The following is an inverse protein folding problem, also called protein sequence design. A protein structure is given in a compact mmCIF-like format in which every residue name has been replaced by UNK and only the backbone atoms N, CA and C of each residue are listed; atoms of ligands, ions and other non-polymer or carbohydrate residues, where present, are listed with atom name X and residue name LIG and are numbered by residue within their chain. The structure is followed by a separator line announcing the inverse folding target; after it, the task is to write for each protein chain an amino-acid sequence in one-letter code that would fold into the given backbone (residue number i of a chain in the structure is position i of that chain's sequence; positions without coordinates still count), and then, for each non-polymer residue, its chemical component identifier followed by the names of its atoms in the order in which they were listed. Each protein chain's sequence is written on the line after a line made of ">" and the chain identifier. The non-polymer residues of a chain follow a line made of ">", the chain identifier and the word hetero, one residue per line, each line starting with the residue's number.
data_IF_810258808171
#
_entry.id   IF_810258808171
#
_cell.length_a   1.000
_cell.length_b   1.000
_cell.length_c   1.000
_cell.angle_alpha   90.00
_cell.angle_beta   90.00
_cell.angle_gamma   90.00
#
_symmetry.space_group_name_H-M   'P 1'
#
loop_
_entity.id
_entity.type
_entity.pdbx_description
1 polymer ?
#
# COMPACT_ATOMS: atom_id res chain seq x y z
N UNK A 1 24.82 8.53 51.03
CA UNK A 1 23.44 8.01 51.01
C UNK A 1 23.49 8.32 49.55
N UNK A 2 24.14 8.20 48.50
CA UNK A 2 24.22 8.23 47.29
C UNK A 2 22.61 7.79 46.12
N UNK A 3 21.56 7.72 45.41
CA UNK A 3 20.73 7.04 45.19
C UNK A 3 21.26 7.67 43.50
N UNK A 4 21.66 6.28 43.21
CA UNK A 4 22.34 5.53 41.44
C UNK A 4 20.97 5.98 41.02
N UNK A 5 20.88 6.46 39.69
CA UNK A 5 19.76 6.91 38.98
C UNK A 5 20.41 5.39 37.96
N UNK A 6 19.38 4.68 37.95
CA UNK A 6 19.17 3.82 36.84
C UNK A 6 18.15 4.23 35.60
N UNK A 7 19.58 4.61 34.67
CA UNK A 7 19.05 4.97 33.00
C UNK A 7 18.22 3.76 32.55
N UNK A 8 17.15 3.27 32.19
CA UNK A 8 16.49 2.68 31.73
C UNK A 8 16.68 2.51 30.43
N UNK A 9 17.83 1.85 29.41
CA UNK A 9 17.98 1.04 28.56
C UNK A 9 16.75 0.60 27.80
N UNK A 10 15.68 1.32 27.22
CA UNK A 10 14.75 0.58 26.37
C UNK A 10 15.33 0.51 25.27
N UNK A 11 15.70 -1.13 25.51
CA UNK A 11 16.29 -2.47 24.30
C UNK A 11 15.11 -1.77 22.99
N UNK A 12 15.55 -1.54 21.85
CA UNK A 12 14.50 -1.36 20.49
C UNK A 12 14.66 -2.53 20.31
N UNK A 13 13.28 -3.24 19.59
CA UNK A 13 13.00 -4.30 20.14
C UNK A 13 13.44 -4.72 18.93
N UNK A 14 14.13 -6.07 18.50
CA UNK A 14 15.45 -6.80 17.71
C UNK A 14 14.32 -6.91 16.25
N UNK A 15 15.12 -6.23 15.17
CA UNK A 15 13.87 -6.68 14.18
C UNK A 15 13.68 -8.17 13.31
N UNK A 16 14.67 -8.64 14.16
CA UNK A 16 14.48 -10.35 14.02
C UNK A 16 13.28 -10.79 14.68
N UNK A 17 12.08 -9.99 15.04
CA UNK A 17 10.92 -10.75 15.96
C UNK A 17 9.57 -10.42 15.18
N UNK A 18 9.63 -9.34 13.51
CA UNK A 18 8.72 -9.15 13.18
C UNK A 18 8.96 -10.14 11.72
N UNK A 19 7.38 -11.22 11.89
CA UNK A 19 7.82 -12.09 11.00
C UNK A 19 7.33 -11.80 9.14
N UNK A 20 7.81 -12.16 8.73
CA UNK A 20 7.16 -11.57 6.64
C UNK A 20 8.22 -10.62 6.69
N UNK A 21 9.39 -10.00 7.62
CA UNK A 21 10.44 -8.84 7.19
C UNK A 21 11.24 -9.52 5.55
N UNK A 22 11.00 -7.99 4.39
CA UNK A 22 11.26 -8.67 3.23
C UNK A 22 10.59 -9.46 2.80
N UNK A 23 9.69 -9.84 3.15
CA UNK A 23 8.81 -10.90 2.31
C UNK A 23 7.64 -10.74 1.39
N UNK A 24 7.62 -11.42 0.43
CA UNK A 24 6.23 -11.45 -0.47
C UNK A 24 5.52 -12.75 -0.06
N UNK A 25 4.64 -12.77 0.73
CA UNK A 25 3.68 -13.61 1.33
C UNK A 25 3.02 -14.23 0.45
N UNK A 26 2.53 -15.16 0.13
CA UNK A 26 1.18 -15.67 -0.34
C UNK A 26 0.59 -16.31 0.47
N UNK A 27 -0.66 -15.26 0.74
CA UNK A 27 -1.17 -15.21 1.86
C UNK A 27 -2.46 -14.56 1.68
N UNK A 28 -3.78 -14.60 2.21
CA UNK A 28 -4.65 -14.20 2.29
C UNK A 28 -4.59 -13.23 3.54
N UNK A 29 -4.90 -11.43 3.02
CA UNK A 29 -4.19 -10.29 4.07
C UNK A 29 -5.21 -11.19 5.37
N UNK A 30 -6.17 -11.28 5.54
CA UNK A 30 -6.78 -11.47 7.05
C UNK A 30 -5.97 -12.66 7.62
N UNK A 31 -5.48 -13.64 7.33
CA UNK A 31 -5.01 -15.13 7.87
C UNK A 31 -3.54 -14.17 8.03
N UNK A 32 -2.77 -13.52 7.55
CA UNK A 32 -1.45 -12.97 7.46
C UNK A 32 -0.98 -11.76 8.31
N UNK A 33 -1.78 -10.90 8.23
CA UNK A 33 -1.94 -9.88 9.43
C UNK A 33 -2.15 -9.95 11.14
N UNK A 34 -2.85 -11.06 10.82
CA UNK A 34 -2.78 -11.47 12.41
C UNK A 34 -1.58 -11.88 13.11
N UNK A 35 -0.48 -12.23 12.06
CA UNK A 35 1.13 -13.03 12.86
C UNK A 35 1.55 -11.51 12.49
N UNK A 36 1.45 -10.70 12.44
CA UNK A 36 2.27 -9.08 12.33
C UNK A 36 1.78 -8.63 13.82
N UNK A 37 3.11 -8.18 14.56
CA UNK A 37 2.53 -7.52 16.03
C UNK A 37 2.54 -6.34 15.75
N UNK A 38 2.06 -6.18 17.15
CA UNK A 38 1.12 -5.10 17.23
C UNK A 38 1.95 -3.85 17.26
N UNK A 39 1.89 -2.77 16.52
CA UNK A 39 2.84 -1.41 16.64
C UNK A 39 4.03 -1.82 15.80
N UNK A 40 4.36 -2.49 15.24
CA UNK A 40 5.31 -2.89 14.12
C UNK A 40 5.88 -1.84 12.72
N UNK A 41 4.91 -1.79 12.42
CA UNK A 41 4.65 -1.04 11.18
C UNK A 41 4.53 0.16 11.07
N UNK A 42 5.13 1.14 10.46
CA UNK A 42 5.90 2.35 10.40
C UNK A 42 4.67 3.22 9.53
N UNK A 43 4.77 2.18 8.42
CA UNK A 43 4.06 2.89 6.87
C UNK A 43 2.90 2.13 6.03
N UNK A 44 1.89 2.31 5.77
CA UNK A 44 1.17 1.39 4.80
C UNK A 44 0.99 1.99 3.98
N UNK A 45 1.27 1.54 2.91
CA UNK A 45 1.10 1.90 0.97
C UNK A 45 0.53 0.99 0.65
N UNK A 46 -0.94 0.79 -0.12
CA UNK A 46 -1.62 -0.10 0.04
C UNK A 46 -2.65 -0.03 -1.04
N UNK A 47 -3.12 -0.60 -2.19
CA UNK A 47 -4.21 -0.34 -3.12
C UNK A 47 -5.01 -1.45 -3.03
N UNK A 48 -6.43 -2.01 -1.76
CA UNK A 48 -6.91 -2.53 -1.84
C UNK A 48 -8.19 -2.69 -3.03
N UNK A 49 -8.79 -3.97 -3.30
CA UNK A 49 -9.88 -3.83 -3.74
C UNK A 49 -10.99 -2.57 -3.95
N UNK A 50 -11.46 -2.05 -4.89
CA UNK A 50 -12.51 -1.34 -4.55
C UNK A 50 -14.23 -1.42 -4.65
N UNK A 51 -14.43 -2.93 -4.81
CA UNK A 51 -15.71 -3.06 -4.78
C UNK A 51 -16.34 -2.84 -5.95
N UNK A 52 -15.98 -2.70 -7.34
CA UNK A 52 -16.17 -2.23 -8.60
C UNK A 52 -16.50 -3.53 -9.40
N UNK A 53 -16.61 -5.10 -8.78
CA UNK A 53 -16.87 -5.78 -10.08
C UNK A 53 -15.80 -5.48 -11.51
N UNK A 54 -14.65 -4.95 -11.34
CA UNK A 54 -13.93 -4.59 -12.75
C UNK A 54 -13.75 -5.59 -13.76
N UNK A 55 -14.47 -5.54 -14.46
CA UNK A 55 -14.13 -6.38 -15.64
C UNK A 55 -13.53 -5.41 -16.94
N UNK A 56 -12.53 -5.54 -17.42
CA UNK A 56 -11.86 -5.33 -18.64
C UNK A 56 -12.69 -5.81 -20.01
N UNK A 57 -13.80 -5.66 -20.53
CA UNK A 57 -14.35 -6.08 -21.48
C UNK A 57 -13.03 -5.48 -22.91
N UNK A 58 -12.43 -5.02 -22.70
CA UNK A 58 -11.04 -4.70 -23.93
C UNK A 58 -10.03 -5.06 -24.16
N UNK A 59 -9.21 -5.98 -23.40
CA UNK A 59 -8.02 -6.65 -23.08
C UNK A 59 -8.21 -7.96 -24.03
N UNK A 60 -6.79 -8.35 -24.86
CA UNK A 60 -7.09 -9.64 -25.24
C UNK A 60 -6.91 -10.59 -24.41
N UNK A 61 -6.26 -10.63 -23.17
CA UNK A 61 -6.00 -11.43 -22.25
C UNK A 61 -7.23 -11.45 -20.85
N UNK A 62 -8.11 -12.00 -21.02
CA UNK A 62 -8.91 -11.93 -19.52
C UNK A 62 -7.83 -12.18 -18.29
N UNK A 63 -7.66 -11.59 -17.74
CA UNK A 63 -7.37 -11.58 -16.17
C UNK A 63 -8.69 -12.29 -15.38
N UNK A 64 -7.81 -12.85 -14.22
CA UNK A 64 -9.30 -13.60 -13.54
C UNK A 64 -9.90 -12.00 -12.88
N UNK A 65 -11.02 -12.36 -12.29
CA UNK A 65 -11.68 -11.59 -11.92
C UNK A 65 -10.78 -11.20 -9.93
N UNK A 66 -10.65 -9.91 -9.60
CA UNK A 66 -10.08 -9.36 -8.39
C UNK A 66 -10.87 -10.21 -6.99
N UNK A 67 -10.96 -10.58 -6.71
CA UNK A 67 -11.11 -11.54 -5.51
C UNK A 67 -11.62 -10.42 -4.31
N UNK A 68 -12.66 -10.84 -3.79
CA UNK A 68 -13.36 -9.71 -2.82
C UNK A 68 -13.90 -7.77 -3.91
N UNK A 69 -13.59 -7.69 -5.00
CA UNK A 69 -14.22 -6.54 -5.50
C UNK A 69 -15.57 -6.72 -5.55
N UNK A 70 -16.51 -7.20 -5.01
CA UNK A 70 -18.13 -7.59 -5.34
C UNK A 70 -18.35 -7.29 -3.82
N UNK A 71 -17.94 -6.61 -2.91
CA UNK A 71 -18.31 -6.19 -2.04
C UNK A 71 -17.15 -5.31 -0.74
N UNK A 72 -17.77 -4.37 -0.01
CA UNK A 72 -16.93 -3.99 0.41
C UNK A 72 -16.83 -4.29 2.22
N UNK A 73 -17.73 -5.61 3.08
CA UNK A 73 -17.88 -5.87 4.15
C UNK A 73 -16.46 -6.50 5.09
N UNK A 74 -15.63 -6.61 4.35
CA UNK A 74 -14.57 -6.89 5.03
C UNK A 74 -13.88 -5.48 5.69
N UNK A 75 -13.96 -4.39 4.98
CA UNK A 75 -12.95 -2.64 5.02
C UNK A 75 -12.70 -3.03 6.48
N UNK A 76 -14.35 -2.52 7.39
CA UNK A 76 -13.90 -2.45 8.52
C UNK A 76 -12.66 -3.14 9.08
N UNK A 77 -12.93 -4.48 9.44
CA UNK A 77 -12.06 -5.86 10.08
C UNK A 77 -10.49 -5.15 9.82
N UNK A 78 -10.50 -5.25 8.14
CA UNK A 78 -9.29 -4.52 7.46
C UNK A 78 -8.90 -3.20 8.76
N UNK A 79 -9.66 -2.37 8.45
CA UNK A 79 -8.97 -1.14 9.16
C UNK A 79 -8.42 -1.88 10.71
N UNK A 80 -9.57 -2.15 11.48
CA UNK A 80 -9.10 -2.46 12.48
C UNK A 80 -8.00 -3.29 12.82
N UNK A 81 -7.16 -4.15 12.00
CA UNK A 81 -5.95 -4.62 11.79
C UNK A 81 -4.92 -3.81 11.48
N UNK A 82 -5.41 -2.69 10.39
CA UNK A 82 -4.41 -2.03 10.47
C UNK A 82 -4.17 -1.13 11.63
N UNK A 83 -5.02 -0.66 12.35
CA UNK A 83 -4.56 0.43 13.69
C UNK A 83 -3.80 -0.62 14.56
N UNK A 84 -4.32 -2.28 14.74
CA UNK A 84 -3.41 -2.61 15.66
C UNK A 84 -2.31 -2.68 15.30
N UNK A 85 -1.88 -2.95 14.08
CA UNK A 85 -0.40 -2.86 13.52
C UNK A 85 0.32 -1.88 13.31
N UNK A 86 -0.54 -1.01 13.31
CA UNK A 86 0.33 0.45 13.44
C UNK A 86 1.16 1.28 14.08
N UNK A 87 2.43 1.71 14.00
CA UNK A 87 2.77 2.04 15.09
C UNK A 87 1.60 3.92 15.59
N UNK A 88 2.36 4.31 16.51
CA UNK A 88 1.44 5.64 16.68
C UNK A 88 1.49 6.61 16.28
N UNK A 89 3.05 6.74 15.41
CA UNK A 89 3.27 7.55 14.54
C UNK A 89 3.05 7.52 12.93
N UNK A 90 2.37 6.42 12.93
CA UNK A 90 2.40 5.91 11.12
C UNK A 90 1.85 6.75 10.27
N UNK A 91 1.96 6.97 9.22
CA UNK A 91 1.16 7.33 7.74
C UNK A 91 0.70 6.10 7.02
N UNK A 92 -0.47 6.51 6.75
CA UNK A 92 -1.46 5.37 5.52
C UNK A 92 -1.16 6.23 4.05
N UNK A 93 -1.03 5.14 3.49
CA UNK A 93 -1.42 5.91 1.63
C UNK A 93 -2.34 4.66 1.35
N UNK A 94 -3.38 4.75 1.24
CA UNK A 94 -4.93 3.50 0.27
C UNK A 94 -4.85 4.34 -0.48
N UNK A 95 -4.93 3.43 -1.50
CA UNK A 95 -5.58 3.90 -3.02
C UNK A 95 -6.49 3.79 -2.94
N UNK A 96 -7.75 4.10 -3.91
CA UNK A 96 -9.54 4.23 -3.86
C UNK A 96 -9.78 4.36 -4.98
N UNK A 97 -10.96 4.11 -5.20
CA UNK A 97 -11.65 5.14 -6.06
C UNK A 97 -12.56 6.27 -5.84
N UNK A 98 -12.58 6.92 -6.97
CA UNK A 98 -14.33 7.97 -6.18
C UNK A 98 -15.66 7.29 -6.46
N UNK A 99 -15.69 6.04 -6.66
CA UNK A 99 -17.10 5.59 -6.58
C UNK A 99 -17.35 5.43 -4.69
N UNK A 100 -15.88 5.16 -4.36
CA UNK A 100 -16.59 4.82 -3.31
C UNK A 100 -15.50 5.13 -1.86
N UNK A 101 -14.91 6.46 -2.47
CA UNK A 101 -13.84 7.21 -1.31
C UNK A 101 -14.81 7.62 -0.21
N UNK A 102 -15.99 8.01 -0.33
CA UNK A 102 -17.27 8.40 0.90
C UNK A 102 -16.83 7.22 1.97
N UNK A 103 -17.81 5.91 1.47
CA UNK A 103 -17.50 5.05 2.77
C UNK A 103 -15.64 4.55 3.02
N UNK A 104 -14.47 4.82 2.02
CA UNK A 104 -13.11 4.63 3.13
C UNK A 104 -13.18 5.78 3.95
N UNK A 105 -13.26 6.85 3.16
CA UNK A 105 -12.93 8.00 4.61
C UNK A 105 -13.97 7.88 5.87
N UNK A 106 -15.29 7.67 5.46
CA UNK A 106 -16.11 7.06 6.54
C UNK A 106 -15.43 6.53 7.42
N UNK A 107 -14.73 4.70 7.14
CA UNK A 107 -14.81 3.55 7.77
C UNK A 107 -13.19 3.70 8.26
N UNK A 108 -12.24 4.10 7.50
CA UNK A 108 -11.20 4.38 7.51
C UNK A 108 -11.08 5.89 8.95
N UNK A 109 -11.79 6.67 8.97
CA UNK A 109 -11.98 7.64 9.35
C UNK A 109 -12.49 7.75 10.94
N UNK A 110 -13.08 6.62 11.39
CA UNK A 110 -13.01 5.63 12.75
C UNK A 110 -12.04 5.88 13.53
N UNK A 111 -11.15 4.90 12.99
CA UNK A 111 -9.59 4.56 13.26
C UNK A 111 -8.58 5.17 13.11
N UNK A 112 -8.38 6.70 12.22
CA UNK A 112 -7.08 7.38 11.78
C UNK A 112 -7.53 8.71 11.57
N UNK A 113 -7.13 9.45 11.69
CA UNK A 113 -7.10 10.95 11.38
C UNK A 113 -6.51 11.23 9.78
N UNK A 114 -7.84 11.14 9.12
CA UNK A 114 -7.90 11.21 7.49
C UNK A 114 -7.30 12.65 7.36
N UNK A 115 -6.09 12.71 6.55
CA UNK A 115 -5.26 14.44 6.45
C UNK A 115 -5.86 14.91 5.88
N UNK A 116 -5.99 13.79 4.33
CA UNK A 116 -6.17 14.74 3.04
C UNK A 116 -6.73 13.30 2.05
N UNK A 117 -7.40 13.81 0.74
CA UNK A 117 -6.79 12.85 -0.73
C UNK A 117 -5.77 13.42 -1.19
N UNK A 118 -5.17 12.77 -1.76
CA UNK A 118 -4.02 13.12 -2.66
C UNK A 118 -4.73 12.81 -4.28
N UNK A 119 -4.36 13.21 -5.06
CA UNK A 119 -4.80 13.16 -6.43
C UNK A 119 -3.63 12.35 -7.63
N UNK A 120 -3.29 11.23 -7.77
CA UNK A 120 -2.03 11.16 -8.60
C UNK A 120 -3.06 11.14 -10.16
N UNK A 121 -2.28 12.07 -10.29
CA UNK A 121 -2.81 12.83 -12.39
C UNK A 121 -1.66 11.62 -13.39
N UNK A 122 -2.78 10.90 -14.09
CA UNK A 122 -1.75 10.20 -14.85
C UNK A 122 -1.29 10.74 -16.16
N UNK A 123 -0.75 10.42 -17.02
CA UNK A 123 -0.57 10.60 -18.39
C UNK A 123 -0.92 10.67 -19.58
N UNK A 124 -2.27 9.83 -19.62
CA UNK A 124 -3.19 9.18 -20.36
C UNK A 124 -4.35 9.04 -19.59
N UNK A 125 -5.69 9.02 -20.50
CA UNK A 125 -7.33 9.13 -20.10
C UNK A 125 -7.14 7.53 -20.15
N UNK A 126 -7.73 6.99 -19.38
CA UNK A 126 -8.93 5.40 -19.37
C UNK A 126 -9.73 5.79 -20.61
N UNK A 127 -10.22 4.53 -21.16
CA UNK A 127 -11.37 4.81 -22.23
C UNK A 127 -12.97 5.15 -21.61
N UNK A 128 -13.27 4.50 -20.61
CA UNK A 128 -14.46 4.82 -19.77
C UNK A 128 -16.03 4.80 -21.13
N UNK A 129 -16.72 5.19 -20.30
CA UNK A 129 -17.80 5.29 -21.65
C UNK A 129 -17.41 6.96 -21.82
N UNK A 130 -17.32 6.30 -23.22
CA UNK A 130 -17.09 7.20 -24.70
C UNK A 130 -17.70 8.20 -24.97
N UNK A 131 -19.41 8.35 -24.54
CA UNK A 131 -20.29 9.55 -25.61
C UNK A 131 -20.80 10.04 -24.01
N UNK A 132 -21.44 9.76 -22.74
CA UNK A 132 -21.62 10.05 -21.73
C UNK A 132 -21.04 10.56 -20.43
N UNK A 133 -19.90 10.06 -20.70
CA UNK A 133 -18.69 10.53 -19.43
C UNK A 133 -17.13 11.04 -19.52
N UNK A 134 -16.80 11.79 -18.91
CA UNK A 134 -15.75 12.39 -18.91
C UNK A 134 -14.67 11.16 -18.79
N UNK A 135 -13.47 11.24 -19.54
CA UNK A 135 -12.13 10.12 -19.47
C UNK A 135 -11.30 10.11 -17.83
N UNK A 136 -11.47 8.91 -17.27
CA UNK A 136 -10.89 9.56 -16.11
C UNK A 136 -9.28 9.33 -16.54
N UNK A 137 -8.86 10.45 -15.94
CA UNK A 137 -7.43 10.62 -15.86
C UNK A 137 -6.18 10.82 -14.20
N UNK A 138 -7.60 9.91 -13.67
CA UNK A 138 -6.35 10.08 -12.04
C UNK A 138 -6.80 9.00 -11.59
N UNK A 139 -6.05 8.56 -10.18
CA UNK A 139 -6.80 8.06 -9.14
C UNK A 139 -6.40 8.68 -7.63
N UNK A 140 -7.09 8.46 -6.44
CA UNK A 140 -7.30 8.88 -5.23
C UNK A 140 -6.68 8.10 -4.45
N UNK A 141 -5.79 8.84 -3.42
CA UNK A 141 -4.97 8.01 -2.39
C UNK A 141 -5.17 8.91 -0.58
N UNK A 142 -5.95 7.89 0.03
CA UNK A 142 -6.66 8.09 0.87
C UNK A 142 -5.27 8.56 1.84
N UNK A 143 -4.75 9.94 2.08
CA UNK A 143 -3.83 10.27 3.08
C UNK A 143 -4.24 10.13 4.86
N UNK A 144 -3.72 9.36 5.55
CA UNK A 144 -3.81 9.30 6.78
C UNK A 144 -2.83 9.38 7.92
N UNK A 145 -2.93 9.57 9.30
CA UNK A 145 -2.01 9.28 10.01
C UNK A 145 -2.96 8.84 11.51
N UNK A 146 -2.02 7.74 11.81
CA UNK A 146 -1.92 6.92 13.00
C UNK A 146 -1.59 8.64 14.66
N UNK A 147 -1.41 9.43 14.35
CA UNK A 147 -0.62 10.41 15.29
C UNK A 147 -0.46 11.82 14.44
N UNK A 148 0.70 12.36 15.08
CA UNK A 148 0.89 13.62 14.43
C UNK A 148 2.49 13.76 14.07
N UNK A 149 2.74 12.80 13.29
CA UNK A 149 3.96 12.45 12.91
C UNK A 149 4.15 13.63 11.54
N UNK A 150 4.95 14.17 11.50
CA UNK A 150 5.32 15.17 10.42
C UNK A 150 5.47 14.48 9.04
N UNK A 151 5.49 15.01 7.81
CA UNK A 151 6.08 14.48 6.73
C UNK A 151 7.38 14.58 6.73
N UNK A 152 8.06 14.35 5.50
CA UNK A 152 9.79 14.75 5.32
C UNK A 152 9.83 15.43 4.47
N UNK A 153 11.05 16.51 4.68
CA UNK A 153 11.02 17.25 3.58
C UNK A 153 10.19 18.65 3.60
N UNK A 154 9.16 18.72 4.18
CA UNK A 154 7.76 19.43 4.35
C UNK A 154 6.56 19.37 3.52
N UNK A 155 5.72 20.21 3.16
CA UNK A 155 4.56 20.36 2.71
C UNK A 155 5.21 20.11 1.09
N UNK A 156 3.71 19.40 0.39
CA UNK A 156 3.71 19.32 -1.23
C UNK A 156 2.56 19.70 -1.11
N UNK A 157 2.46 19.57 -2.80
CA UNK A 157 1.04 19.77 -3.73
C UNK A 157 0.34 18.56 -3.45
N UNK A 158 -1.12 18.31 -3.12
CA UNK A 158 -1.70 17.01 -2.95
C UNK A 158 -1.80 16.82 -4.33
N UNK A 159 -1.53 16.91 -5.52
CA UNK A 159 -1.75 16.34 -6.56
C UNK A 159 -0.31 16.17 -7.35
N UNK A 160 0.03 14.65 -7.19
CA UNK A 160 1.14 14.21 -7.54
C UNK A 160 1.35 13.45 -9.01
N UNK A 161 2.05 14.08 -10.10
CA UNK A 161 2.20 13.41 -11.13
C UNK A 161 3.20 12.61 -11.76
N UNK A 162 2.53 10.99 -12.37
CA UNK A 162 3.56 9.89 -12.80
C UNK A 162 3.11 9.22 -13.61
N UNK A 163 3.81 8.92 -14.36
CA UNK A 163 3.45 8.24 -15.80
C UNK A 163 2.89 7.09 -15.54
N UNK A 164 2.27 6.45 -16.11
CA UNK A 164 1.35 5.12 -15.83
C UNK A 164 2.74 4.04 -16.25
N UNK A 165 2.32 2.92 -15.33
CA UNK A 165 3.39 1.76 -16.20
C UNK A 165 2.60 1.26 -17.23
N UNK A 166 3.21 0.27 -18.16
CA UNK A 166 2.63 -0.38 -19.08
C UNK A 166 1.34 -1.38 -18.72
N UNK A 167 1.71 -1.84 -17.49
CA UNK A 167 0.87 -2.69 -16.77
C UNK A 167 1.20 -4.03 -17.55
N UNK A 168 3.51 -4.44 -17.44
CA UNK A 168 3.75 -5.90 -17.91
C UNK A 168 3.36 -6.75 -17.30
N UNK A 169 3.21 -6.18 -15.69
CA UNK A 169 3.34 -7.47 -14.84
C UNK A 169 2.24 -7.87 -14.28
N UNK A 170 1.38 -6.52 -13.71
CA UNK A 170 0.03 -6.50 -12.84
C UNK A 170 -0.85 -5.46 -14.12
N UNK A 171 -2.18 -6.23 -13.97
CA UNK A 171 -3.12 -5.41 -14.75
C UNK A 171 -3.61 -4.04 -14.19
N UNK A 172 -3.31 -3.83 -12.70
CA UNK A 172 -3.32 -2.25 -12.11
C UNK A 172 -2.00 -1.79 -11.39
N UNK A 173 -1.05 -2.37 -11.72
CA UNK A 173 0.63 -1.77 -11.99
C UNK A 173 0.52 -0.58 -11.43
N UNK A 174 0.99 0.01 -10.36
CA UNK A 174 1.19 1.25 -10.01
C UNK A 174 2.75 1.61 -10.15
N UNK A 175 2.98 3.12 -10.60
CA UNK A 175 4.52 3.49 -11.05
C UNK A 175 5.51 3.07 -9.47
N UNK A 176 6.64 2.47 -9.61
CA UNK A 176 7.51 2.74 -8.46
C UNK A 176 7.86 3.51 -7.95
N UNK A 177 8.43 4.99 -8.70
CA UNK A 177 8.44 5.94 -8.43
C UNK A 177 7.26 6.88 -7.97
N UNK A 178 6.25 6.68 -8.06
CA UNK A 178 5.16 7.40 -7.36
C UNK A 178 5.01 6.88 -6.24
N UNK A 179 5.22 5.67 -5.78
CA UNK A 179 5.43 4.61 -4.60
C UNK A 179 6.67 5.31 -3.61
N UNK A 180 7.41 5.25 -4.58
CA UNK A 180 9.17 5.66 -3.94
C UNK A 180 8.85 6.81 -2.90
N UNK A 181 8.05 8.10 -4.10
CA UNK A 181 7.79 8.90 -3.79
C UNK A 181 7.20 9.47 -2.12
N UNK A 182 5.73 8.78 -2.09
CA UNK A 182 5.09 8.44 -0.78
C UNK A 182 5.94 7.55 -0.07
N UNK A 183 6.65 6.97 0.10
CA UNK A 183 7.49 5.84 1.29
C UNK A 183 8.76 6.94 1.65
N UNK A 184 9.56 8.09 0.64
CA UNK A 184 10.17 9.02 1.15
C UNK A 184 9.47 9.79 2.05
N UNK A 185 8.46 10.14 1.96
CA UNK A 185 7.68 11.52 2.47
C UNK A 185 7.46 11.06 3.50
N UNK A 186 6.89 9.65 3.93
CA UNK A 186 6.38 9.44 5.51
C UNK A 186 7.50 8.13 6.13
N UNK A 187 7.97 7.63 5.81
CA UNK A 187 9.36 7.09 6.15
C UNK A 187 10.77 7.74 6.28
N UNK A 188 11.27 6.63 7.37
CA UNK A 188 12.85 6.85 7.26
C UNK A 188 13.25 5.40 6.65
N UNK A 189 14.98 5.08 6.84
CA UNK A 189 15.89 4.17 6.32
C UNK A 189 15.34 3.00 7.56
N UNK A 190 15.39 1.73 7.11
CA UNK A 190 15.06 0.70 7.83
C UNK A 190 13.44 0.32 8.45
N UNK A 191 12.54 1.77 8.02
CA UNK A 191 11.62 1.57 8.38
C UNK A 191 10.68 0.15 7.95
N UNK A 192 9.33 -0.55 8.33
CA UNK A 192 8.68 -1.07 7.88
C UNK A 192 7.56 -0.47 7.37
N UNK A 193 7.56 -1.29 5.86
CA UNK A 193 6.50 -0.55 5.02
C UNK A 193 5.53 -1.93 4.44
N UNK A 194 3.98 -1.64 5.21
CA UNK A 194 2.83 -2.90 4.85
C UNK A 194 2.58 -2.28 3.80
N UNK A 195 2.55 -3.54 2.86
CA UNK A 195 1.51 -3.38 1.66
C UNK A 195 0.52 -4.79 2.16
N UNK A 196 -0.64 -4.79 2.16
CA UNK A 196 -1.88 -6.16 2.43
C UNK A 196 -2.23 -6.23 0.96
N UNK A 197 -1.96 -6.26 -0.16
CA UNK A 197 -2.54 -6.10 -1.27
C UNK A 197 -1.64 -5.81 -2.75
N UNK A 198 -0.41 -6.51 -2.47
CA UNK A 198 0.93 -6.35 -3.39
C UNK A 198 0.76 -6.37 -4.75
N UNK A 199 0.03 -7.15 -5.14
CA UNK A 199 -0.12 -7.06 -6.58
C UNK A 199 0.98 -7.24 -7.55
N UNK A 200 1.68 -5.97 -8.21
CA UNK A 200 2.49 -6.07 -9.04
C UNK A 200 3.26 -5.40 -7.97
N UNK A 201 4.09 -5.53 -6.97
CA UNK A 201 5.17 -5.53 -6.28
C UNK A 201 5.30 -4.32 -6.09
N UNK A 202 5.11 -2.96 -6.28
CA UNK A 202 5.71 -2.03 -6.76
C UNK A 202 6.13 -1.21 -5.26
N UNK A 203 5.81 -1.59 -3.94
CA UNK A 203 5.63 -1.34 -2.61
C UNK A 203 7.39 -1.77 -2.76
N UNK A 204 7.42 -3.67 -2.86
CA UNK A 204 8.30 -3.86 -2.21
C UNK A 204 9.56 -3.62 -3.15
N UNK A 205 9.36 -3.16 -4.76
CA UNK A 205 10.75 -2.57 -5.15
C UNK A 205 11.04 -1.22 -4.76
N UNK A 206 10.43 -0.35 -4.54
CA UNK A 206 10.35 1.03 -3.85
C UNK A 206 11.17 0.72 -2.69
N UNK A 207 10.23 0.00 -1.96
CA UNK A 207 10.73 -0.11 -0.62
C UNK A 207 12.91 -0.75 -0.93
N UNK A 208 12.76 -1.45 -1.53
CA UNK A 208 14.64 -1.89 -1.81
C UNK A 208 15.17 -0.68 -2.14
N UNK A 209 14.76 0.01 -3.08
CA UNK A 209 15.39 1.43 -3.56
C UNK A 209 15.32 2.54 -2.55
N UNK A 210 14.64 2.92 -2.09
CA UNK A 210 14.75 3.59 -1.03
C UNK A 210 15.55 3.00 0.84
N UNK A 211 15.87 1.84 0.55
CA UNK A 211 16.61 1.21 1.65
C UNK A 211 15.59 1.04 2.82
N UNK A 212 14.17 0.76 3.08
CA UNK A 212 12.77 0.29 3.76
C UNK A 212 13.02 -1.02 3.77
N UNK A 213 12.68 -1.70 5.03
CA UNK A 213 12.15 -3.14 5.04
C UNK A 213 10.68 -2.59 4.59
N UNK A 214 10.07 -4.13 4.35
CA UNK A 214 8.88 -4.05 3.88
C UNK A 214 8.33 -5.84 3.88
N UNK A 215 6.83 -5.60 4.44
CA UNK A 215 6.10 -6.53 4.12
C UNK A 215 4.91 -6.68 3.55
N UNK A 216 4.48 -7.40 2.52
CA UNK A 216 3.75 -7.58 1.22
C UNK A 216 2.88 -8.98 1.26
N UNK A 217 1.81 -8.30 1.29
CA UNK A 217 0.95 -9.90 0.73
C UNK A 217 0.17 -9.85 -0.51
N UNK A 218 0.28 -11.04 -1.04
CA UNK A 218 -0.39 -11.13 -2.08
C UNK A 218 -1.20 -12.64 -2.22
N UNK A 219 -2.42 -12.28 -2.57
CA UNK A 219 -3.09 -14.01 -2.42
C UNK A 219 -2.91 -14.76 -3.83
N UNK A 220 -2.74 -14.28 -4.92
CA UNK A 220 -2.54 -14.87 -6.17
C UNK A 220 -1.07 -15.79 -6.65
N UNK A 221 -0.77 -16.72 -6.15
CA UNK A 221 0.73 -17.54 -6.30
C UNK A 221 1.57 -17.31 -7.41
N UNK A 222 0.90 -16.96 -8.48
CA UNK A 222 1.58 -16.55 -9.51
C UNK A 222 2.03 -15.18 -9.80
N UNK A 223 1.20 -14.40 -9.16
CA UNK A 223 2.09 -12.42 -8.83
C UNK A 223 3.45 -12.83 -7.69
N UNK A 224 2.97 -13.37 -6.55
CA UNK A 224 3.99 -13.87 -5.57
C UNK A 224 5.07 -14.11 -6.34
N UNK A 225 4.77 -15.03 -7.36
CA UNK A 225 6.23 -16.02 -8.10
C UNK A 225 7.01 -15.04 -8.82
N UNK A 226 6.13 -14.19 -9.46
CA UNK A 226 7.17 -13.25 -10.99
C UNK A 226 7.49 -12.11 -9.98
N UNK A 227 7.25 -11.78 -8.45
CA UNK A 227 7.57 -10.55 -7.85
C UNK A 227 9.04 -11.35 -7.59
N UNK A 228 9.20 -12.17 -6.73
CA UNK A 228 10.39 -13.09 -6.08
C UNK A 228 11.27 -13.06 -7.40
N UNK A 229 11.24 -13.61 -8.21
CA UNK A 229 11.99 -13.35 -9.38
C UNK A 229 12.60 -11.87 -10.19
N UNK A 230 12.04 -11.02 -10.01
CA UNK A 230 12.22 -9.58 -10.25
C UNK A 230 12.95 -9.21 -8.81
N UNK A 231 12.47 -9.55 -8.04
CA UNK A 231 13.16 -8.78 -6.49
C UNK A 231 14.34 -9.76 -6.88
N UNK A 232 14.82 -10.87 -7.20
CA UNK A 232 16.24 -11.12 -7.19
C UNK A 232 16.76 -11.02 -8.31
N UNK A 233 16.27 -10.13 -9.13
CA UNK A 233 17.55 -9.93 -10.49
C UNK A 233 16.72 -10.82 -11.63
N UNK A 234 16.49 -11.98 -11.75
CA UNK A 234 16.00 -12.78 -12.50
C UNK A 234 15.16 -12.45 -13.76
N UNK A 235 15.68 -12.34 -14.71
CA UNK A 235 14.74 -11.48 -16.20
C UNK A 235 13.52 -12.63 -16.22
N UNK A 236 12.25 -12.62 -15.75
CA UNK A 236 11.28 -13.45 -16.23
C UNK A 236 10.86 -13.15 -17.46
N UNK A 237 11.12 -14.34 -18.84
CA UNK A 237 10.13 -13.56 -19.48
C UNK A 237 8.54 -13.79 -19.93
N UNK A 238 7.84 -13.61 -19.68
CA UNK A 238 6.64 -13.50 -19.94
C UNK A 238 6.29 -14.13 -21.33
N UNK A 239 5.71 -15.35 -21.35
CA UNK A 239 4.64 -15.86 -22.79
C UNK A 239 3.63 -15.87 -22.58
#
# INVERSE_FOLDING_TARGET
>A
MLIEEQNGNFAKPVLGAVPFLNEIVNMDWNKAIKQVPDKSIDLVVTDPPYGMKYQSNHRKVQHKSIQNDDNLDWLEGWVVELKRVCKDEAHLYIFCSWHNIDLFKQIVGAYFNVKNILIWEKNNTGMGDLEGDYAPKYEMILFCSNGSKKLNGGRDANILKAKRTGNENHPTEKPVNLISYLIEKSSNENDIVLDTFAGSFSTAQACKQKKRNFICFEIEEGYCRTAKNLLNGVSVSLF
#
